data_IF_672460867604
#
_entry.id   IF_672460867604
#
_cell.length_a   1.000
_cell.length_b   1.000
_cell.length_c   1.000
_cell.angle_alpha   90.00
_cell.angle_beta   90.00
_cell.angle_gamma   90.00
#
_symmetry.space_group_name_H-M   'P 1'
#
loop_
_entity.id
_entity.type
_entity.pdbx_description
1 polymer ?
#
# COMPACT_ATOMS: atom_id res chain seq x y z
N UNK A 1 4.95 -2.49 -25.80
CA UNK A 1 6.14 -1.75 -25.17
C UNK A 1 5.84 -2.74 -23.75
N UNK A 2 6.91 -3.24 -22.99
CA UNK A 2 6.73 -3.89 -22.21
C UNK A 2 6.96 -2.86 -21.38
N UNK A 3 6.52 -3.41 -19.75
CA UNK A 3 6.73 -2.53 -18.89
C UNK A 3 8.35 -3.17 -17.87
N UNK A 4 8.87 -2.46 -16.90
CA UNK A 4 9.37 -2.40 -16.41
C UNK A 4 8.75 -3.22 -15.18
N UNK A 5 9.17 -4.02 -14.45
CA UNK A 5 8.62 -4.46 -12.72
C UNK A 5 8.33 -3.11 -12.32
N UNK A 6 9.27 -2.99 -11.97
CA UNK A 6 9.41 -1.31 -11.55
C UNK A 6 8.47 0.11 -11.67
N UNK A 7 7.95 -0.50 -12.69
CA UNK A 7 6.65 0.64 -13.48
C UNK A 7 5.31 -0.51 -13.38
N UNK A 8 5.06 -0.97 -12.83
CA UNK A 8 3.33 -1.85 -12.81
C UNK A 8 2.96 -0.94 -11.58
N UNK A 9 1.55 -0.75 -11.76
CA UNK A 9 1.04 -0.19 -11.05
C UNK A 9 0.75 -0.77 -10.08
N UNK A 10 0.31 -1.88 -9.61
CA UNK A 10 0.66 -2.51 -8.27
C UNK A 10 1.57 -4.05 -8.16
N UNK A 11 1.90 -3.86 -7.13
CA UNK A 11 2.57 -5.50 -6.94
C UNK A 11 2.66 -6.14 -6.08
N UNK A 12 2.36 -7.68 -6.00
CA UNK A 12 2.03 -8.43 -4.94
C UNK A 12 3.13 -8.57 -4.07
N UNK A 13 3.14 -8.06 -2.64
CA UNK A 13 4.49 -8.26 -1.76
C UNK A 13 4.04 -9.96 -1.09
N UNK A 14 2.99 -10.05 -0.56
CA UNK A 14 2.95 -11.46 0.13
C UNK A 14 1.34 -11.91 -0.75
N UNK A 15 0.80 -13.13 -0.51
CA UNK A 15 -0.36 -13.86 -0.88
C UNK A 15 -1.04 -12.75 -0.42
N UNK A 16 -2.09 -12.31 -1.55
CA UNK A 16 -3.23 -11.25 -0.96
C UNK A 16 -2.81 -9.80 -0.63
N UNK A 17 -1.71 -9.21 0.03
CA UNK A 17 -1.10 -8.43 0.27
C UNK A 17 -0.03 -7.42 -0.90
N UNK A 18 -1.03 -6.64 -1.53
CA UNK A 18 -0.65 -5.65 -2.64
C UNK A 18 -0.12 -4.06 -2.47
N UNK A 19 0.93 -3.63 -3.08
CA UNK A 19 1.61 -2.55 -2.65
C UNK A 19 1.46 -1.65 -4.09
N UNK A 20 1.06 -0.28 -4.38
CA UNK A 20 1.15 0.68 -5.40
C UNK A 20 0.56 1.74 -5.61
N UNK A 21 0.13 2.67 -6.70
CA UNK A 21 0.31 3.96 -7.15
C UNK A 21 -1.15 3.89 -7.49
N UNK A 22 -0.91 5.37 -7.99
CA UNK A 22 -1.86 5.87 -8.57
C UNK A 22 -1.91 6.26 -9.97
N UNK A 23 -2.97 6.28 -10.55
CA UNK A 23 -2.57 7.18 -12.04
C UNK A 23 -3.31 8.54 -11.37
N UNK A 24 -3.30 9.46 -12.36
CA UNK A 24 -4.23 11.24 -12.29
C UNK A 24 -5.66 10.44 -12.40
N UNK A 25 -6.42 10.10 -13.08
CA UNK A 25 -7.51 10.22 -13.74
C UNK A 25 -8.16 8.97 -13.71
N UNK A 26 -7.48 8.03 -12.79
CA UNK A 26 -8.02 6.51 -12.55
C UNK A 26 -8.93 6.72 -11.14
N UNK A 27 -10.19 5.87 -11.10
CA UNK A 27 -10.36 5.24 -10.19
C UNK A 27 -10.49 3.88 -10.15
N UNK A 28 -10.13 3.47 -8.93
CA UNK A 28 -10.17 1.73 -8.28
C UNK A 28 -11.37 0.99 -8.14
N UNK A 29 -11.48 0.11 -10.02
CA UNK A 29 -12.81 0.05 -10.29
C UNK A 29 -12.90 -1.33 -10.54
N UNK A 30 -13.97 -1.85 -10.83
CA UNK A 30 -14.03 -3.47 -11.60
C UNK A 30 -13.79 -3.33 -12.81
N UNK A 31 -13.26 -4.43 -13.66
CA UNK A 31 -12.49 -4.52 -14.93
C UNK A 31 -13.45 -3.30 -15.68
N UNK A 32 -13.57 -3.16 -16.88
CA UNK A 32 -14.23 -2.57 -17.69
C UNK A 32 -14.62 -3.35 -18.53
N UNK A 33 -15.85 -4.36 -18.49
CA UNK A 33 -16.77 -5.43 -19.20
C UNK A 33 -17.88 -5.14 -18.83
N UNK A 34 -19.06 -6.25 -20.00
CA UNK A 34 -20.53 -6.07 -19.48
C UNK A 34 -20.19 -7.40 -19.62
N UNK A 35 -21.85 -7.52 -18.88
CA UNK A 35 -22.26 -6.97 -17.80
C UNK A 35 -21.08 -6.51 -16.83
N UNK A 36 -21.44 -5.77 -16.05
CA UNK A 36 -20.99 -5.39 -14.55
C UNK A 36 -21.17 -5.98 -13.46
N UNK A 37 -22.13 -6.49 -13.74
CA UNK A 37 -22.59 -7.78 -12.15
C UNK A 37 -21.62 -8.67 -12.45
N UNK A 38 -21.23 -9.10 -13.50
CA UNK A 38 -20.29 -10.34 -13.18
C UNK A 38 -18.75 -10.21 -13.44
N UNK A 39 -18.80 -8.74 -13.13
CA UNK A 39 -17.08 -8.60 -12.38
C UNK A 39 -16.45 -8.66 -11.76
N UNK A 40 -15.40 -9.63 -11.56
CA UNK A 40 -14.76 -9.50 -9.98
C UNK A 40 -14.03 -8.28 -9.60
N UNK A 41 -13.93 -8.03 -8.53
CA UNK A 41 -13.69 -6.63 -7.38
C UNK A 41 -11.61 -6.89 -7.97
N UNK A 42 -10.75 -5.83 -7.99
CA UNK A 42 -9.53 -5.95 -8.44
C UNK A 42 -8.83 -6.20 -6.94
N UNK A 43 -9.71 -5.77 -5.83
CA UNK A 43 -9.25 -5.53 -4.72
C UNK A 43 -10.47 -5.74 -3.80
N UNK A 44 -10.32 -6.62 -2.24
CA UNK A 44 -11.51 -5.85 -1.06
C UNK A 44 -11.46 -5.05 -0.71
N UNK A 45 -10.20 -4.91 -0.41
CA UNK A 45 -10.18 -3.71 0.43
C UNK A 45 -9.10 -2.67 0.11
N UNK A 46 -8.96 -1.49 0.23
CA UNK A 46 -7.58 -0.30 -0.12
C UNK A 46 -7.24 0.45 0.81
N UNK A 47 -5.94 0.74 1.08
CA UNK A 47 -5.72 1.20 2.56
C UNK A 47 -5.15 2.64 1.72
N UNK A 48 -5.97 3.63 1.34
CA UNK A 48 -5.45 5.55 0.45
C UNK A 48 -4.21 6.36 1.50
N UNK A 49 -3.08 6.33 1.27
CA UNK A 49 -2.48 7.21 1.75
C UNK A 49 -1.73 8.52 0.71
N UNK A 50 -2.60 8.36 -0.18
CA UNK A 50 -2.04 10.03 -1.27
C UNK A 50 -3.86 10.33 -0.63
N UNK A 51 -3.95 11.78 -0.64
CA UNK A 51 -5.61 12.39 0.19
C UNK A 51 -5.95 12.92 -1.33
N UNK A 52 -4.84 13.34 -2.65
CA UNK A 52 -6.09 13.40 -3.61
C UNK A 52 -6.18 12.43 -4.80
N UNK A 53 -5.51 11.27 -4.10
CA UNK A 53 -6.17 10.14 -4.79
C UNK A 53 -7.61 9.84 -5.56
N UNK A 54 -8.20 9.22 -6.33
CA UNK A 54 -9.28 9.18 -7.12
C UNK A 54 -10.20 8.20 -6.45
N UNK A 55 -11.61 8.20 -5.94
CA UNK A 55 -12.00 7.32 -5.14
C UNK A 55 -11.35 5.45 -5.40
N UNK A 56 -11.96 4.88 -4.82
CA UNK A 56 -12.13 3.35 -4.86
C UNK A 56 -13.60 3.06 -5.56
N UNK A 57 -13.61 1.81 -6.16
CA UNK A 57 -15.19 1.49 -7.18
C UNK A 57 -16.01 1.01 -5.45
N UNK A 58 -17.23 1.08 -6.38
CA UNK A 58 -18.60 0.96 -5.76
C UNK A 58 -17.99 -0.62 -5.05
N UNK A 59 -18.39 -1.21 -3.28
CA UNK A 59 -18.29 -2.32 -3.24
C UNK A 59 -16.53 -3.00 -2.66
N UNK A 60 -15.70 -1.76 -3.22
CA UNK A 60 -14.35 -1.76 -2.41
C UNK A 60 -14.65 -0.97 -1.02
N UNK A 61 -13.76 -1.77 0.24
CA UNK A 61 -13.86 -1.16 1.57
C UNK A 61 -12.13 -0.10 1.07
N UNK A 62 -13.00 1.07 1.82
CA UNK A 62 -11.31 1.98 1.65
C UNK A 62 -11.45 2.77 2.99
N UNK A 63 -10.26 2.13 3.47
CA UNK A 63 -9.70 3.97 4.64
C UNK A 63 -8.44 4.50 4.03
N UNK A 64 -8.81 5.46 4.52
CA UNK A 64 -7.68 6.63 3.48
C UNK A 64 -7.25 7.66 4.63
N UNK A 65 -5.87 7.99 4.76
CA UNK A 65 -5.40 9.04 5.46
C UNK A 65 -4.03 9.22 4.67
N UNK A 66 -4.28 10.30 4.08
CA UNK A 66 -3.37 11.15 3.31
C UNK A 66 -2.42 12.25 4.40
N UNK A 67 -0.74 11.75 4.14
CA UNK A 67 0.38 12.72 4.51
C UNK A 67 1.29 12.55 3.50
N UNK A 68 2.57 13.64 3.84
CA UNK A 68 3.28 13.91 3.14
C UNK A 68 4.64 13.06 2.92
N UNK A 69 4.73 12.30 1.61
CA UNK A 69 6.35 11.75 1.06
C UNK A 69 7.33 12.64 1.67
N UNK A 70 7.72 12.85 2.89
CA UNK A 70 8.56 14.02 3.44
C UNK A 70 9.18 13.71 4.35
N UNK A 71 9.49 14.81 5.48
CA UNK A 71 10.08 14.32 6.75
C UNK A 71 8.79 13.54 7.23
N UNK A 72 9.17 12.92 8.60
CA UNK A 72 7.84 12.19 9.23
C UNK A 72 7.50 13.13 10.03
N UNK A 73 6.18 13.43 10.78
CA UNK A 73 6.02 14.14 10.99
C UNK A 73 5.22 13.31 12.28
N UNK A 74 5.52 13.01 13.50
CA UNK A 74 5.09 12.28 14.83
C UNK A 74 3.59 12.56 14.93
N UNK A 75 2.91 13.72 15.08
CA UNK A 75 1.21 13.94 14.86
C UNK A 75 0.86 12.63 13.64
N UNK A 76 1.27 12.21 13.14
CA UNK A 76 0.40 11.44 11.96
C UNK A 76 1.01 9.73 12.16
N UNK A 77 1.85 9.76 13.37
CA UNK A 77 2.36 8.32 13.57
C UNK A 77 0.88 7.91 14.07
N UNK A 78 -0.09 8.04 14.87
CA UNK A 78 -1.00 7.49 15.56
C UNK A 78 -1.80 6.66 14.31
N UNK A 79 -2.41 7.67 13.83
CA UNK A 79 -3.14 7.41 12.29
C UNK A 79 -2.15 6.72 11.08
N UNK A 80 -1.14 6.78 10.92
CA UNK A 80 -0.05 5.57 10.24
C UNK A 80 -0.45 4.54 10.44
N UNK A 81 0.13 4.33 12.01
CA UNK A 81 -0.11 2.84 12.56
C UNK A 81 -1.66 2.28 12.57
N UNK A 82 -2.54 3.05 12.72
CA UNK A 82 -3.73 2.62 12.39
C UNK A 82 -4.27 2.27 11.41
N UNK A 83 -3.43 3.06 10.15
CA UNK A 83 -3.67 1.97 9.01
C UNK A 83 -3.29 0.97 8.59
N UNK A 84 -2.11 1.15 9.36
CA UNK A 84 -1.04 -0.15 8.90
C UNK A 84 -1.82 -1.77 10.09
N UNK A 85 -2.90 -1.23 11.30
CA UNK A 85 -3.49 -2.03 11.72
C UNK A 85 -4.42 -2.65 11.04
N UNK A 86 -4.95 -1.48 10.16
CA UNK A 86 -6.51 -1.91 10.25
C UNK A 86 -6.11 -3.30 8.19
N UNK A 87 -4.86 -2.56 7.65
CA UNK A 87 -4.40 -3.13 6.21
C UNK A 87 -4.12 -4.67 7.07
N UNK A 88 -3.33 -5.10 8.44
CA UNK A 88 -3.23 -6.18 8.76
C UNK A 88 -4.59 -7.14 9.01
N UNK A 89 -5.08 -6.84 9.43
CA UNK A 89 -6.33 -7.12 9.78
C UNK A 89 -7.28 -7.53 8.68
N UNK A 90 -7.46 -6.85 7.85
CA UNK A 90 -8.11 -6.87 6.44
C UNK A 90 -7.39 -8.23 5.75
N UNK A 91 -6.32 -8.36 5.80
CA UNK A 91 -5.14 -8.88 4.66
C UNK A 91 -5.40 -10.33 5.73
N UNK A 92 -5.17 -10.37 6.95
CA UNK A 92 -5.06 -11.99 7.84
C UNK A 92 -6.37 -12.41 7.61
N UNK A 93 -7.97 -11.34 7.96
CA UNK A 93 -8.37 -12.18 6.99
C UNK A 93 -9.14 -12.88 5.91
N UNK A 94 -8.41 -12.95 5.48
CA UNK A 94 -8.07 -13.52 3.70
C UNK A 94 -8.59 -12.37 2.67
N UNK A 95 -8.90 -11.57 2.90
CA UNK A 95 -9.02 -10.36 1.85
C UNK A 95 -8.06 -9.97 1.04
N UNK A 96 -8.13 -9.85 -0.20
CA UNK A 96 -7.27 -9.16 -1.16
C UNK A 96 -7.31 -7.46 -0.81
N UNK A 97 -6.00 -7.04 -0.44
CA UNK A 97 -5.90 -6.06 0.32
C UNK A 97 -4.35 -5.17 -0.55
N UNK A 98 -4.89 -3.94 -1.06
CA UNK A 98 -4.11 -2.85 -2.05
C UNK A 98 -3.50 -1.69 -0.78
N UNK A 99 -2.31 -1.27 -0.78
CA UNK A 99 -2.01 -0.04 -0.03
C UNK A 99 -1.46 0.61 -1.35
N UNK A 100 -2.08 1.72 -1.28
CA UNK A 100 -1.39 2.48 -2.31
C UNK A 100 -1.59 4.12 -1.82
N UNK A 101 -0.32 5.01 -2.81
CA UNK A 101 -0.21 6.19 -2.73
C UNK A 101 0.08 6.30 -3.88
N UNK A 102 0.69 7.75 -4.11
CA UNK A 102 1.35 8.27 -5.54
C UNK A 102 1.95 7.54 -6.77
N UNK A 103 3.06 7.58 -6.13
CA UNK A 103 4.17 6.51 -6.90
C UNK A 103 4.35 4.55 -6.25
N UNK A 104 3.39 5.08 -5.12
CA UNK A 104 3.60 3.24 -4.61
C UNK A 104 5.04 2.63 -4.07
N UNK A 105 5.94 3.80 -3.50
CA UNK A 105 7.02 3.74 -3.00
C UNK A 105 7.15 3.76 -1.56
N UNK A 106 7.37 5.32 -1.03
CA UNK A 106 7.46 5.63 0.29
C UNK A 106 6.42 5.50 1.25
N UNK A 107 4.99 6.31 0.61
CA UNK A 107 4.26 6.39 1.90
C UNK A 107 3.35 4.66 2.31
N UNK A 108 3.26 4.15 0.89
CA UNK A 108 2.94 2.75 1.44
C UNK A 108 3.14 1.59 1.46
N UNK A 109 4.69 2.23 0.92
CA UNK A 109 5.89 0.99 1.90
C UNK A 109 6.08 1.39 3.34
N UNK A 110 5.92 2.49 3.58
CA UNK A 110 5.94 2.88 5.10
C UNK A 110 4.37 1.83 6.02
N UNK A 111 3.21 1.54 5.04
CA UNK A 111 2.11 1.14 6.07
C UNK A 111 2.40 -0.23 5.89
N UNK A 112 2.69 -0.78 4.44
CA UNK A 112 3.15 -2.19 4.16
C UNK A 112 3.82 -2.84 5.21
N UNK A 113 5.22 -1.98 5.18
CA UNK A 113 6.12 -2.67 6.55
C UNK A 113 5.70 -2.81 7.65
N UNK A 114 5.15 -1.81 8.16
CA UNK A 114 4.38 -1.68 9.50
C UNK A 114 3.46 -2.88 9.59
N UNK A 115 2.83 -3.32 8.46
CA UNK A 115 1.74 -4.27 8.53
C UNK A 115 2.42 -5.69 8.78
N UNK A 116 3.79 -5.72 7.36
CA UNK A 116 4.50 -7.07 7.51
C UNK A 116 5.59 -7.21 9.27
N UNK A 117 5.78 -5.85 9.68
CA UNK A 117 6.18 -6.23 10.64
C UNK A 117 5.05 -6.80 12.14
N UNK A 118 3.91 -6.54 11.71
CA UNK A 118 3.00 -6.74 13.09
C UNK A 118 2.73 -8.36 12.66
N UNK A 119 3.25 -8.98 11.37
CA UNK A 119 2.71 -10.18 10.97
C UNK A 119 4.08 -10.83 11.53
N UNK A 120 5.33 -10.13 12.13
CA UNK A 120 6.25 -10.62 12.42
C UNK A 120 7.88 -10.88 11.90
N UNK A 121 7.69 -10.01 10.94
CA UNK A 121 8.75 -9.34 9.98
C UNK A 121 9.69 -8.50 11.00
N UNK A 122 11.15 -8.95 10.85
CA UNK A 122 12.14 -7.75 11.33
C UNK A 122 11.97 -6.43 10.17
N UNK A 123 12.14 -5.25 10.13
CA UNK A 123 11.79 -4.31 9.63
C UNK A 123 13.01 -3.90 8.54
N UNK A 124 14.25 -4.78 8.61
CA UNK A 124 14.83 -5.03 7.55
C UNK A 124 14.34 -5.88 6.41
N UNK A 125 13.84 -7.18 7.10
CA UNK A 125 13.24 -8.00 5.97
C UNK A 125 12.12 -7.91 5.40
N UNK A 126 11.20 -6.87 5.70
CA UNK A 126 10.28 -6.42 5.28
C UNK A 126 10.64 -5.13 3.96
N UNK A 127 11.12 -4.18 4.88
CA UNK A 127 11.66 -3.73 3.56
C UNK A 127 12.49 -4.30 2.59
N UNK A 128 13.41 -5.32 2.77
CA UNK A 128 13.90 -5.32 1.37
C UNK A 128 13.25 -6.94 0.95
N UNK A 129 12.07 -7.33 1.28
CA UNK A 129 10.85 -7.43 0.32
C UNK A 129 10.01 -6.39 -0.50
N UNK A 130 9.72 -5.74 0.26
CA UNK A 130 9.21 -4.47 -0.15
C UNK A 130 9.82 -4.71 -1.73
N UNK A 131 11.45 -3.70 -1.47
CA UNK A 131 12.26 -3.59 -3.00
C UNK A 131 12.34 -4.61 -3.54
N UNK A 132 12.06 -6.08 -3.07
CA UNK A 132 12.19 -7.10 -3.72
C UNK A 132 11.06 -7.41 -5.00
N UNK A 133 9.97 -7.08 -4.48
CA UNK A 133 8.32 -7.18 -4.76
C UNK A 133 8.27 -6.01 -5.83
N UNK A 134 8.02 -5.36 -5.03
CA UNK A 134 7.67 -3.77 -5.97
C UNK A 134 8.59 -2.94 -6.54
N UNK A 135 9.76 -2.27 -5.98
CA UNK A 135 10.73 -2.08 -6.36
C UNK A 135 12.31 -1.71 -5.95
N UNK A 136 13.09 -1.45 -5.79
CA UNK A 136 14.41 -1.02 -5.63
C UNK A 136 14.00 0.32 -5.11
N UNK A 137 13.31 1.54 -5.46
CA UNK A 137 13.26 2.38 -5.03
C UNK A 137 12.41 2.80 -3.94
N UNK A 138 11.40 1.67 -3.64
CA UNK A 138 10.57 2.07 -2.74
C UNK A 138 11.30 1.96 -1.41
N UNK A 139 10.42 2.96 -0.20
CA UNK A 139 11.24 3.31 0.36
C UNK A 139 12.32 3.89 0.61
N UNK A 140 12.68 5.05 -0.23
CA UNK A 140 13.84 5.19 -0.93
C UNK A 140 14.02 7.04 -0.03
N UNK A 141 12.75 7.48 0.90
CA UNK A 141 12.13 8.35 1.63
C UNK A 141 12.95 7.67 3.21
N UNK A 142 14.82 8.78 3.39
CA UNK A 142 14.84 7.93 4.64
C UNK A 142 14.54 8.07 5.44
N UNK A 143 13.66 8.80 5.62
CA UNK A 143 12.71 8.99 7.64
C UNK A 143 12.02 7.79 7.34
N UNK A 144 11.24 7.80 6.77
CA UNK A 144 10.43 6.48 6.61
C UNK A 144 11.31 5.21 7.06
N UNK A 145 12.53 5.07 5.94
CA UNK A 145 13.13 3.61 6.33
C UNK A 145 13.68 3.90 7.98
N UNK A 146 14.36 5.21 8.36
CA UNK A 146 14.89 4.90 9.27
C UNK A 146 14.10 4.83 10.60
N UNK A 147 12.79 5.36 10.59
CA UNK A 147 11.56 5.07 11.29
C UNK A 147 11.16 3.32 11.55
N UNK A 148 11.43 2.54 10.78
CA UNK A 148 10.75 1.55 10.59
C UNK A 148 11.99 0.96 11.29
N UNK A 149 13.30 1.03 10.94
CA UNK A 149 14.30 0.21 11.73
C UNK A 149 14.76 0.93 13.30
N UNK A 150 14.32 2.13 13.82
CA UNK A 150 14.04 2.71 15.08
C UNK A 150 13.22 1.40 15.92
N UNK A 151 11.91 1.66 15.13
CA UNK A 151 11.33 0.73 16.00
C UNK A 151 10.82 -1.00 16.04
N UNK A 152 12.33 -1.07 15.25
CA UNK A 152 12.74 -3.36 15.19
C UNK A 152 12.82 -3.56 16.89
N UNK A 153 11.89 -4.37 16.99
CA UNK A 153 12.39 -5.45 18.31
C UNK A 153 13.41 -6.55 17.88
#
# INVERSE_FOLDING_TARGET
MTLLPTQELYSEILPGLWQGGTHDFDTLEYPKQYPIWNQEKLFDSVATLYAVAHPVGWGISERRFGFPDSALDEENLPDIHAMADWVYEEWKSGKKVLVRCQAGWNRSGLVTALALMKDGQKAKDAIDLIRARRSPHALCNADFAAYLNSICE
#
